data_IF_178209966296
#
_entry.id   IF_178209966296
#
_cell.length_a   1.000
_cell.length_b   1.000
_cell.length_c   1.000
_cell.angle_alpha   90.00
_cell.angle_beta   90.00
_cell.angle_gamma   90.00
#
_symmetry.space_group_name_H-M   'P 1'
#
loop_
_entity.id
_entity.type
_entity.pdbx_description
1 polymer ?
#
# COMPACT_ATOMS: atom_id res chain seq x y z
N UNK A 1 -27.12 19.22 -32.13
CA UNK A 1 -26.19 19.92 -31.19
C UNK A 1 -25.59 18.87 -30.18
N UNK A 2 -26.14 18.02 -29.90
CA UNK A 2 -25.25 16.97 -28.77
C UNK A 2 -24.11 16.35 -29.65
N UNK A 3 -24.34 15.92 -30.99
CA UNK A 3 -23.56 14.64 -31.10
C UNK A 3 -22.55 15.54 -31.91
N UNK A 4 -22.44 16.67 -32.32
CA UNK A 4 -21.24 17.49 -32.95
C UNK A 4 -20.09 18.04 -31.93
N UNK A 5 -20.49 17.99 -30.14
CA UNK A 5 -19.76 18.66 -29.05
C UNK A 5 -19.17 17.32 -28.76
N UNK A 6 -19.85 15.99 -28.89
CA UNK A 6 -19.52 14.90 -28.58
C UNK A 6 -17.87 14.30 -29.78
N UNK A 7 -17.80 14.90 -30.99
CA UNK A 7 -17.30 14.67 -32.03
C UNK A 7 -16.25 15.76 -32.08
N UNK A 8 -16.76 16.68 -31.49
CA UNK A 8 -15.55 18.36 -31.07
C UNK A 8 -14.40 17.65 -30.09
N UNK A 9 -15.12 17.06 -28.65
CA UNK A 9 -14.41 16.42 -27.71
C UNK A 9 -13.87 15.52 -28.11
N UNK A 10 -14.11 14.45 -28.54
CA UNK A 10 -13.47 13.59 -28.89
C UNK A 10 -11.99 13.70 -30.11
N UNK A 11 -12.42 14.68 -31.04
CA UNK A 11 -11.62 15.16 -31.97
C UNK A 11 -10.41 15.85 -31.04
N UNK A 12 -10.76 16.49 -30.17
CA UNK A 12 -9.96 17.23 -29.31
C UNK A 12 -8.74 16.41 -28.56
N UNK A 13 -9.61 15.31 -27.90
CA UNK A 13 -9.12 14.19 -27.16
C UNK A 13 -7.68 13.63 -28.11
N UNK A 14 -8.07 12.92 -29.39
CA UNK A 14 -7.44 12.09 -29.79
C UNK A 14 -6.75 13.06 -30.63
N UNK A 15 -6.87 14.24 -31.23
CA UNK A 15 -6.01 15.12 -32.14
C UNK A 15 -5.21 16.34 -31.49
N UNK A 16 -5.44 16.36 -30.15
CA UNK A 16 -4.79 17.51 -29.21
C UNK A 16 -4.92 19.05 -30.13
N UNK A 17 -6.46 18.76 -30.55
CA UNK A 17 -6.42 20.47 -30.97
C UNK A 17 -7.18 21.37 -30.06
N UNK A 18 -7.67 20.90 -28.84
CA UNK A 18 -7.38 21.81 -27.77
C UNK A 18 -5.95 22.02 -26.79
N UNK A 19 -5.27 21.33 -27.21
CA UNK A 19 -3.98 21.25 -26.61
C UNK A 19 -3.33 22.69 -27.00
N UNK A 20 -3.70 23.57 -28.04
CA UNK A 20 -2.51 24.61 -28.88
C UNK A 20 -3.58 25.57 -27.73
N UNK A 21 -4.84 25.42 -27.30
CA UNK A 21 -5.19 27.24 -26.82
C UNK A 21 -5.07 27.04 -25.07
N UNK A 22 -4.98 26.19 -24.82
CA UNK A 22 -4.95 26.19 -23.09
C UNK A 22 -4.20 25.56 -22.45
N UNK A 23 -2.71 25.70 -22.67
CA UNK A 23 -1.51 25.00 -22.25
C UNK A 23 -1.64 25.46 -20.34
N UNK A 24 -2.38 26.23 -20.16
CA UNK A 24 -2.22 26.54 -18.63
C UNK A 24 -3.31 25.28 -18.32
N UNK A 25 -4.91 25.05 -18.80
CA UNK A 25 -5.61 23.41 -18.53
C UNK A 25 -4.53 22.42 -18.78
N UNK A 26 -4.36 21.81 -19.48
CA UNK A 26 -3.14 20.75 -20.11
C UNK A 26 -2.06 20.70 -18.88
N UNK A 27 -1.32 21.91 -18.65
CA UNK A 27 -0.69 21.14 -17.61
C UNK A 27 -1.07 21.03 -15.94
N UNK A 28 -2.88 21.91 -15.71
CA UNK A 28 -3.24 21.55 -14.54
C UNK A 28 -3.78 20.17 -15.01
N UNK A 29 -4.38 19.37 -15.90
CA UNK A 29 -4.85 18.42 -16.08
C UNK A 29 -3.63 16.84 -15.99
N UNK A 30 -2.46 17.65 -16.63
CA UNK A 30 -1.21 16.26 -16.35
C UNK A 30 -0.58 16.22 -15.13
N UNK A 31 -0.50 17.66 -14.55
CA UNK A 31 -0.54 17.81 -12.70
C UNK A 31 -1.42 17.07 -11.69
N UNK A 32 -2.36 16.66 -12.11
CA UNK A 32 -3.70 16.10 -11.46
C UNK A 32 -3.74 14.46 -11.84
N UNK A 33 -3.05 14.27 -12.96
CA UNK A 33 -3.07 12.94 -13.38
C UNK A 33 -1.44 12.27 -12.94
N UNK A 34 -0.53 13.04 -12.81
CA UNK A 34 0.96 12.83 -12.08
C UNK A 34 0.40 12.78 -10.75
N UNK A 35 0.00 13.28 -10.20
CA UNK A 35 -0.30 13.07 -8.65
C UNK A 35 -1.01 11.92 -8.28
N UNK A 36 -2.11 11.30 -9.42
CA UNK A 36 -2.65 10.33 -8.98
C UNK A 36 -1.88 9.38 -9.38
N UNK A 37 -0.64 8.94 -9.93
CA UNK A 37 0.12 7.63 -9.57
C UNK A 37 1.31 7.84 -8.51
N UNK A 38 0.29 6.97 -7.83
CA UNK A 38 1.75 6.39 -6.97
C UNK A 38 2.72 5.65 -6.96
N UNK A 39 3.74 5.52 -6.33
CA UNK A 39 5.07 4.65 -6.24
C UNK A 39 4.54 3.42 -4.87
N UNK A 40 3.88 3.54 -4.11
CA UNK A 40 3.17 2.23 -3.50
C UNK A 40 1.90 1.86 -4.19
N UNK A 41 1.69 0.62 -3.82
CA UNK A 41 0.65 -0.19 -4.25
C UNK A 41 -0.69 0.14 -4.19
N UNK A 42 -1.25 1.25 -4.91
CA UNK A 42 -3.05 1.49 -4.65
C UNK A 42 -3.42 1.10 -5.82
N UNK A 43 -4.54 0.76 -5.50
CA UNK A 43 -6.01 0.67 -6.64
C UNK A 43 -6.80 1.62 -7.07
N UNK A 44 -6.83 1.94 -8.34
CA UNK A 44 -7.39 2.95 -9.02
C UNK A 44 -9.16 2.72 -9.41
N UNK A 45 -9.78 3.82 -8.54
CA UNK A 45 -11.02 2.91 -8.70
C UNK A 45 -12.20 4.92 -9.62
N UNK A 46 -13.17 4.49 -10.34
CA UNK A 46 -13.87 5.93 -10.63
C UNK A 46 -14.34 6.66 -9.20
N UNK A 47 -13.97 6.21 -8.52
CA UNK A 47 -14.06 7.36 -7.16
C UNK A 47 -12.74 7.92 -6.63
N UNK A 48 -11.57 7.62 -6.83
CA UNK A 48 -10.35 7.70 -6.88
C UNK A 48 -9.14 6.89 -6.42
N UNK A 49 -8.09 7.10 -5.40
CA UNK A 49 -7.31 5.96 -5.40
C UNK A 49 -7.25 5.21 -4.22
N UNK A 50 -7.51 4.08 -3.55
CA UNK A 50 -7.76 3.65 -2.46
C UNK A 50 -6.26 2.77 -2.09
N UNK A 51 -6.26 2.40 -1.14
CA UNK A 51 -5.00 1.76 -0.62
C UNK A 51 -5.47 0.32 -1.08
N UNK A 52 -4.26 -0.39 -1.50
CA UNK A 52 -4.51 -2.02 -1.80
C UNK A 52 -4.46 -2.48 0.03
N UNK A 53 -6.01 -3.02 0.26
CA UNK A 53 -6.18 -3.84 1.64
C UNK A 53 -5.08 -5.75 0.79
N UNK A 54 -3.92 -5.99 1.62
CA UNK A 54 -3.29 -6.97 1.62
C UNK A 54 -3.87 -8.41 2.20
N UNK A 55 -3.62 -9.02 1.37
CA UNK A 55 -4.64 -10.47 1.54
C UNK A 55 -5.90 -10.78 1.17
N UNK A 56 -5.92 -9.89 -0.27
CA UNK A 56 -7.79 -9.71 -0.83
C UNK A 56 -7.37 -10.36 -2.16
N UNK A 57 -8.40 -10.77 -2.32
CA UNK A 57 -8.53 -11.07 -3.99
C UNK A 57 -7.90 -10.13 -5.31
N UNK A 58 -7.35 -9.35 -4.76
CA UNK A 58 -6.55 -8.12 -6.02
C UNK A 58 -4.70 -7.96 -5.84
N UNK A 59 -4.80 -8.55 -4.39
CA UNK A 59 -3.38 -8.93 -4.15
C UNK A 59 -3.04 -10.19 -4.00
N UNK A 60 -3.79 -11.52 -4.10
CA UNK A 60 -3.81 -12.68 -4.75
C UNK A 60 -2.96 -13.77 -3.61
N UNK A 61 -2.51 -12.99 -2.36
CA UNK A 61 -2.22 -13.83 -1.77
C UNK A 61 -2.87 -14.38 -0.65
N UNK A 62 -2.43 -15.56 -0.39
CA UNK A 62 -3.31 -16.46 0.88
C UNK A 62 -2.57 -16.05 2.01
N UNK A 63 -3.60 -15.39 2.68
CA UNK A 63 -2.78 -15.24 4.28
C UNK A 63 -2.90 -16.05 4.94
N UNK A 64 -3.19 -17.45 4.54
CA UNK A 64 -2.29 -18.94 5.18
C UNK A 64 -0.76 -18.83 5.19
N UNK A 65 -0.31 -18.82 3.87
CA UNK A 65 0.97 -18.88 3.59
C UNK A 65 1.54 -18.53 4.13
N UNK A 66 1.34 -16.94 4.86
CA UNK A 66 2.44 -15.59 5.46
C UNK A 66 2.18 -15.97 6.91
N UNK A 67 1.03 -16.48 7.39
CA UNK A 67 0.80 -16.27 8.78
C UNK A 67 1.84 -16.92 9.77
N UNK A 68 2.60 -16.96 11.05
CA UNK A 68 2.90 -17.56 12.07
C UNK A 68 1.86 -17.59 13.44
N UNK A 69 2.16 -18.51 14.22
CA UNK A 69 1.17 -18.91 15.52
C UNK A 69 2.57 -19.07 16.37
N UNK A 70 1.98 -17.53 17.58
CA UNK A 70 3.25 -17.44 17.85
C UNK A 70 2.39 -17.51 19.54
N UNK A 71 3.07 -17.84 20.83
CA UNK A 71 2.51 -17.33 22.10
C UNK A 71 2.76 -16.10 22.67
N UNK A 72 1.76 -15.76 23.61
CA UNK A 72 1.85 -14.31 24.01
C UNK A 72 2.31 -14.78 25.21
N UNK A 73 3.52 -14.25 25.94
CA UNK A 73 4.37 -14.51 27.03
C UNK A 73 3.90 -13.31 27.72
N UNK A 74 3.96 -11.56 27.88
CA UNK A 74 3.34 -10.86 27.99
C UNK A 74 2.66 -9.82 27.17
N UNK A 75 2.04 -9.33 28.38
CA UNK A 75 0.83 -8.20 27.90
C UNK A 75 1.31 -7.19 28.48
N UNK A 76 1.69 -6.09 27.71
CA UNK A 76 2.01 -4.66 28.42
C UNK A 76 1.52 -3.29 27.57
N UNK A 77 1.10 -2.48 28.36
CA UNK A 77 0.64 -0.95 27.56
C UNK A 77 -0.61 -1.21 27.48
N UNK A 78 -1.13 -1.44 28.84
CA UNK A 78 -2.97 -2.13 28.29
C UNK A 78 -3.15 -2.87 27.15
N UNK A 79 -2.22 -3.75 26.56
CA UNK A 79 -2.87 -4.58 25.69
C UNK A 79 -1.87 -4.41 24.43
N UNK A 80 -1.63 -3.01 24.12
CA UNK A 80 -1.51 -2.49 22.66
C UNK A 80 0.05 -2.95 22.38
N UNK A 81 1.05 -3.79 23.79
CA UNK A 81 2.05 -4.41 23.12
C UNK A 81 1.94 -5.62 23.98
N UNK A 82 2.33 -6.63 22.66
CA UNK A 82 2.65 -8.17 23.04
C UNK A 82 4.01 -8.22 23.54
N UNK A 83 4.31 -9.25 24.19
CA UNK A 83 6.04 -10.15 23.94
C UNK A 83 5.48 -11.26 23.74
N UNK A 84 5.73 -12.05 22.37
CA UNK A 84 5.25 -13.10 22.13
C UNK A 84 6.66 -13.70 21.63
N UNK A 85 6.73 -15.24 21.82
CA UNK A 85 7.53 -15.91 20.90
C UNK A 85 7.96 -15.96 19.35
N UNK A 86 8.40 -14.59 19.37
CA UNK A 86 9.11 -14.25 17.48
C UNK A 86 9.24 -15.48 17.07
N UNK A 87 9.54 -15.95 15.52
CA UNK A 87 10.33 -16.51 14.92
C UNK A 87 10.91 -15.33 14.50
N UNK A 88 12.22 -16.12 13.93
CA UNK A 88 13.51 -15.38 13.74
C UNK A 88 13.63 -15.10 12.59
N UNK A 89 12.73 -13.88 12.40
CA UNK A 89 12.01 -12.73 11.40
C UNK A 89 13.34 -11.78 11.60
N UNK A 90 13.22 -10.69 10.11
CA UNK A 90 13.75 -9.40 10.60
C UNK A 90 13.03 -8.66 11.08
N UNK A 91 13.31 -7.22 12.33
CA UNK A 91 12.70 -6.14 12.52
C UNK A 91 11.46 -5.64 11.52
N UNK A 92 10.63 -5.60 11.95
CA UNK A 92 9.06 -5.32 11.00
C UNK A 92 8.58 -6.17 10.50
N UNK A 93 9.05 -7.41 10.14
CA UNK A 93 8.69 -8.17 9.47
C UNK A 93 7.09 -8.33 9.07
N UNK A 94 6.34 -8.26 10.53
CA UNK A 94 5.15 -8.48 10.89
C UNK A 94 4.25 -6.41 10.60
N UNK A 95 5.36 -5.78 10.87
CA UNK A 95 4.55 -4.38 10.58
C UNK A 95 3.63 -3.92 9.24
N UNK A 96 2.50 -3.61 9.55
CA UNK A 96 1.48 -3.49 8.87
C UNK A 96 0.74 -4.59 8.62
N UNK A 97 1.46 -5.35 8.94
CA UNK A 97 0.75 -6.89 8.96
C UNK A 97 -0.98 -7.33 10.24
N UNK A 98 -1.42 -8.35 10.24
CA UNK A 98 -2.56 -8.53 10.78
C UNK A 98 -2.48 -9.88 11.78
N UNK A 99 -2.94 -9.57 12.81
CA UNK A 99 -2.84 -10.39 14.35
C UNK A 99 -4.26 -10.60 14.67
N UNK A 100 -4.34 -11.98 14.64
CA UNK A 100 -5.65 -12.84 14.44
C UNK A 100 -5.90 -13.70 15.90
N UNK A 101 -7.01 -13.15 16.53
CA UNK A 101 -7.26 -13.98 17.85
C UNK A 101 -8.62 -14.33 18.18
N UNK A 102 -9.02 -15.60 17.75
CA UNK A 102 -10.77 -16.00 17.54
C UNK A 102 -11.30 -15.04 16.19
N UNK A 103 -12.09 -14.25 16.82
CA UNK A 103 -13.00 -13.52 15.50
C UNK A 103 -12.36 -11.86 15.51
N UNK A 104 -11.60 -11.86 16.50
CA UNK A 104 -10.69 -10.37 16.31
C UNK A 104 -9.44 -10.38 15.35
N UNK A 105 -9.19 -9.11 14.86
CA UNK A 105 -8.34 -8.79 13.82
C UNK A 105 -7.66 -7.42 14.39
N UNK A 106 -6.26 -7.61 14.67
CA UNK A 106 -5.98 -5.95 14.73
C UNK A 106 -4.86 -5.72 14.00
N UNK A 107 -4.64 -4.43 13.55
CA UNK A 107 -3.56 -4.33 12.84
C UNK A 107 -1.91 -4.50 13.72
N UNK A 108 -0.85 -5.01 13.21
CA UNK A 108 0.34 -4.55 14.08
C UNK A 108 0.93 -3.65 13.38
N UNK A 109 1.19 -2.35 14.15
CA UNK A 109 2.02 -1.38 13.65
C UNK A 109 3.26 -0.94 14.07
N UNK A 110 4.08 -2.17 14.59
CA UNK A 110 5.20 -2.42 14.56
C UNK A 110 5.96 -3.80 14.96
N UNK A 111 6.82 -4.26 14.84
CA UNK A 111 7.63 -5.94 15.75
C UNK A 111 9.07 -5.57 15.49
N UNK A 112 9.38 -5.79 16.35
CA UNK A 112 10.97 -5.95 16.98
C UNK A 112 11.05 -7.31 17.69
N UNK A 113 12.19 -7.40 16.80
CA UNK A 113 12.52 -8.76 17.17
C UNK A 113 13.86 -9.26 18.40
N UNK A 114 14.50 -7.91 18.55
CA UNK A 114 15.17 -7.85 19.70
C UNK A 114 14.42 -8.16 20.66
N UNK A 115 13.59 -7.46 21.02
CA UNK A 115 12.86 -7.59 22.08
C UNK A 115 11.68 -8.60 22.36
N UNK A 116 11.42 -9.12 21.26
CA UNK A 116 10.44 -10.03 21.00
C UNK A 116 8.77 -9.23 21.03
N UNK A 117 8.93 -8.26 20.55
CA UNK A 117 7.98 -7.20 21.12
C UNK A 117 7.15 -7.11 20.01
N UNK A 118 5.24 -7.10 19.91
CA UNK A 118 4.68 -6.54 18.56
C UNK A 118 3.85 -5.48 18.91
N UNK A 119 3.62 -4.50 18.21
CA UNK A 119 2.83 -3.25 18.69
C UNK A 119 1.78 -3.43 18.18
N UNK A 120 0.09 -3.25 18.82
CA UNK A 120 -1.16 -3.55 18.08
C UNK A 120 -1.33 -2.54 17.84
N UNK A 121 -2.55 -1.46 17.05
CA UNK A 121 -2.92 -0.76 17.09
C UNK A 121 -3.73 -0.06 18.23
N UNK A 122 -4.59 -0.97 18.27
CA UNK A 122 -5.70 -1.45 19.80
C UNK A 122 -5.42 -2.78 20.19
N UNK A 123 -5.69 -2.61 21.16
CA UNK A 123 -5.85 -3.72 22.43
C UNK A 123 -6.91 -4.97 21.65
N UNK A 124 -6.40 -5.69 21.95
CA UNK A 124 -7.64 -7.38 21.77
C UNK A 124 -7.99 -7.69 23.20
N UNK A 125 -9.56 -7.48 22.82
CA UNK A 125 -10.18 -7.97 23.68
C UNK A 125 -10.17 -9.67 24.44
N UNK A 126 -10.01 -9.90 25.53
CA UNK A 126 -9.94 -11.59 25.77
C UNK A 126 -8.95 -11.85 26.02
N UNK A 127 -7.45 -11.78 25.21
CA UNK A 127 -6.57 -11.96 25.15
C UNK A 127 -5.48 -12.16 26.74
N UNK A 128 -5.38 -13.47 26.71
CA UNK A 128 -4.52 -13.68 28.26
C UNK A 128 -3.06 -14.29 27.63
N UNK A 129 -2.15 -13.99 28.60
CA UNK A 129 -0.76 -14.88 28.74
C UNK A 129 -1.20 -16.24 28.49
N UNK A 130 -0.18 -16.84 27.42
CA UNK A 130 -0.52 -18.43 27.26
C UNK A 130 -1.37 -18.73 26.35
N UNK A 131 -2.00 -17.30 25.76
CA UNK A 131 -2.63 -17.57 24.63
C UNK A 131 -1.85 -17.78 22.69
N UNK A 132 -2.78 -18.71 22.02
CA UNK A 132 -2.08 -18.58 20.60
C UNK A 132 -2.79 -17.90 19.84
N UNK A 133 -1.75 -17.04 19.23
CA UNK A 133 -2.07 -15.56 18.20
C UNK A 133 -1.75 -16.19 16.98
N UNK A 134 -2.45 -15.99 15.72
CA UNK A 134 -1.90 -16.03 14.47
C UNK A 134 -1.49 -14.50 14.02
N UNK A 135 -0.10 -14.73 13.67
CA UNK A 135 0.22 -12.84 13.41
C UNK A 135 0.64 -13.50 11.59
N UNK A 136 -0.01 -12.30 10.73
CA UNK A 136 0.22 -12.62 9.36
C UNK A 136 1.44 -11.15 8.83
N UNK A 137 2.35 -11.85 7.96
CA UNK A 137 3.36 -10.80 7.53
C UNK A 137 3.12 -9.43 7.44
N UNK A 138 3.90 -8.32 7.59
CA UNK A 138 2.58 -7.19 7.05
C UNK A 138 3.63 -6.58 5.49
N UNK A 139 2.62 -5.46 4.93
CA UNK A 139 3.17 -4.72 3.81
C UNK A 139 3.18 -3.44 3.95
N UNK A 140 3.95 -2.40 3.93
CA UNK A 140 3.94 -1.42 3.65
C UNK A 140 3.67 -0.58 2.46
N UNK A 141 3.20 -1.20 1.49
CA UNK A 141 2.78 -1.06 0.26
C UNK A 141 3.80 -0.56 -0.67
N UNK A 142 5.24 -0.70 -0.95
CA UNK A 142 6.41 -0.69 -1.28
C UNK A 142 6.77 -2.18 -2.52
N UNK A 143 7.28 -1.69 -3.69
CA UNK A 143 7.54 -2.17 -4.65
C UNK A 143 8.48 -3.16 -3.53
N UNK A 144 9.65 -2.94 -3.09
CA UNK A 144 9.89 -3.86 -2.33
C UNK A 144 9.62 -4.88 -1.48
N UNK A 145 8.83 -4.17 -0.90
CA UNK A 145 7.25 -4.90 0.17
C UNK A 145 6.58 -5.96 -0.86
N UNK A 146 6.29 -5.70 -1.82
CA UNK A 146 5.65 -6.55 -2.69
C UNK A 146 6.45 -8.03 -3.20
N UNK A 147 8.10 -7.13 -3.97
CA UNK A 147 8.59 -8.12 -4.06
C UNK A 147 9.64 -9.51 -2.80
N UNK A 148 9.28 -8.91 -1.67
CA UNK A 148 9.45 -9.88 -0.73
C UNK A 148 8.43 -10.92 -0.13
N UNK A 149 7.38 -10.86 -1.05
CA UNK A 149 6.28 -11.89 -1.05
C UNK A 149 6.61 -12.50 -2.61
N UNK A 150 7.18 -12.46 -3.53
CA UNK A 150 7.46 -13.08 -4.43
C UNK A 150 6.20 -12.66 -5.52
N UNK A 151 5.85 -11.43 -5.45
CA UNK A 151 4.48 -11.04 -5.94
C UNK A 151 3.98 -10.06 -6.94
N UNK A 152 4.86 -9.40 -7.47
CA UNK A 152 5.24 -8.31 -7.97
C UNK A 152 4.85 -7.94 -9.54
N UNK A 153 3.65 -9.23 -10.02
CA UNK A 153 3.34 -9.09 -11.05
C UNK A 153 1.78 -8.55 -10.43
N UNK A 154 1.41 -8.66 -9.31
CA UNK A 154 0.13 -8.04 -8.53
C UNK A 154 0.50 -6.64 -8.14
N UNK A 155 1.49 -5.96 -8.33
CA UNK A 155 1.69 -4.79 -7.85
C UNK A 155 0.57 -3.44 -8.53
N UNK A 156 0.23 -3.32 -7.74
CA UNK A 156 -0.63 -2.09 -8.80
C UNK A 156 -0.08 -0.38 -8.36
N UNK A 157 1.38 -0.37 -8.26
CA UNK A 157 1.97 0.64 -7.96
C UNK A 157 2.83 1.32 -9.42
N UNK A 158 3.21 2.37 -9.55
CA UNK A 158 3.93 2.44 -10.72
C UNK A 158 5.64 3.33 -10.27
N UNK A 159 6.52 2.07 -9.67
CA UNK A 159 7.94 1.98 -8.81
C UNK A 159 8.38 3.32 -9.98
N UNK A 160 8.68 3.56 -11.19
CA UNK A 160 9.09 3.74 -12.22
C UNK A 160 8.93 5.47 -12.46
N UNK A 161 7.42 6.17 -11.62
CA UNK A 161 7.33 7.39 -11.66
C UNK A 161 8.16 8.70 -11.18
N UNK A 162 8.62 9.31 -12.55
CA UNK A 162 9.79 10.40 -11.52
C UNK A 162 9.09 11.05 -10.96
N UNK A 163 9.64 11.48 -10.18
CA UNK A 163 9.46 12.72 -8.47
C UNK A 163 8.85 13.57 -9.67
N UNK A 164 9.52 14.35 -10.56
CA UNK A 164 9.70 15.63 -10.76
C UNK A 164 9.24 15.86 -12.38
N UNK A 165 8.10 16.45 -11.83
CA UNK A 165 6.95 17.24 -12.84
C UNK A 165 7.95 17.36 -14.45
N UNK A 166 8.54 16.52 -15.52
CA UNK A 166 9.27 16.68 -16.54
C UNK A 166 8.72 17.86 -17.57
N UNK A 167 7.14 17.84 -17.38
CA UNK A 167 6.38 19.44 -18.08
C UNK A 167 6.81 20.53 -17.78
N UNK A 168 6.74 20.66 -16.34
CA UNK A 168 6.93 22.04 -15.22
C UNK A 168 8.86 21.96 -15.31
N UNK A 169 9.77 21.11 -15.29
CA UNK A 169 11.01 21.74 -14.77
C UNK A 169 12.10 21.15 -16.27
N UNK A 170 11.24 20.70 -17.46
CA UNK A 170 12.09 20.74 -18.60
C UNK A 170 12.79 19.31 -18.75
N UNK A 171 12.69 19.02 -19.38
CA UNK A 171 13.80 17.78 -19.58
C UNK A 171 15.27 18.11 -19.25
N UNK A 172 15.96 18.04 -18.42
CA UNK A 172 17.64 18.04 -18.20
C UNK A 172 18.06 16.87 -18.43
N UNK A 173 18.92 16.91 -19.50
CA UNK A 173 19.86 16.11 -19.95
C UNK A 173 21.22 15.26 -19.05
N UNK A 174 20.69 14.43 -18.52
CA UNK A 174 21.93 13.94 -17.48
C UNK A 174 22.66 14.06 -18.17
N UNK A 175 23.74 14.78 -17.62
CA UNK A 175 25.29 15.00 -18.09
C UNK A 175 26.32 13.48 -17.85
N UNK A 176 25.70 12.70 -18.93
CA UNK A 176 26.95 11.08 -18.86
C UNK A 176 28.45 11.61 -18.83
#
# INVERSE_FOLDING_TARGET
MREDRITKNRKIYYKGEVVCNDLAAMKSSMSNIMQRLSTNCMRMTYRGMYNHVLYTRYCVLAKADWQDIVVVNEIKNSGTTLVCDLLDKEDNYYANGIISFGMHQVMVTASNQQNSELTLLTPIDGLSVGDEVFVAKGCNKSYESCKSFNNVENFFGFPHVAFVNLFINGFKPEKI
#
